data_IF_683537251784
#
_entry.id   IF_683537251784
#
_cell.length_a   1.000
_cell.length_b   1.000
_cell.length_c   1.000
_cell.angle_alpha   90.00
_cell.angle_beta   90.00
_cell.angle_gamma   90.00
#
_symmetry.space_group_name_H-M   'P 1'
#
loop_
_entity.id
_entity.type
_entity.pdbx_description
1 polymer ?
#
# COMPACT_ATOMS: atom_id res chain seq x y z
N UNK A 1 28.35 16.99 21.30
CA UNK A 1 29.28 15.99 20.70
C UNK A 1 29.16 14.73 20.56
N UNK A 2 28.35 14.10 19.82
CA UNK A 2 27.88 12.84 18.76
C UNK A 2 29.09 12.07 18.73
N UNK A 3 29.30 11.55 18.90
CA UNK A 3 30.61 10.47 18.71
C UNK A 3 30.41 9.97 17.41
N UNK A 4 31.72 10.32 16.44
CA UNK A 4 31.69 9.93 15.43
C UNK A 4 31.70 7.88 14.84
N UNK A 5 31.43 7.07 16.08
CA UNK A 5 31.14 5.57 16.03
C UNK A 5 29.55 6.01 15.79
N UNK A 6 28.90 6.98 16.13
CA UNK A 6 27.70 6.42 15.77
C UNK A 6 27.03 6.86 14.65
N UNK A 7 27.70 8.07 13.93
CA UNK A 7 27.46 8.48 12.54
C UNK A 7 27.19 7.10 11.30
N UNK A 8 28.86 6.68 11.61
CA UNK A 8 28.95 5.57 10.79
C UNK A 8 27.67 4.37 11.31
N UNK A 9 27.43 3.92 12.43
CA UNK A 9 25.89 2.83 12.69
C UNK A 9 24.98 3.20 12.23
N UNK A 10 24.79 4.68 12.35
CA UNK A 10 23.87 4.87 11.56
C UNK A 10 23.62 4.84 10.25
N UNK A 11 24.33 5.43 9.33
CA UNK A 11 24.44 5.23 8.07
C UNK A 11 24.23 3.66 7.53
N UNK A 12 24.61 2.69 8.32
CA UNK A 12 24.66 1.40 7.95
C UNK A 12 23.50 0.47 8.69
N UNK A 13 22.18 1.19 8.99
CA UNK A 13 21.25 0.50 9.54
C UNK A 13 20.03 0.87 8.85
N UNK A 14 20.37 2.20 7.59
CA UNK A 14 18.88 2.73 7.44
C UNK A 14 17.69 1.30 6.27
N UNK A 15 17.09 0.89 7.04
CA UNK A 15 16.63 0.01 6.31
C UNK A 15 14.96 0.58 5.97
N UNK A 16 14.32 1.91 6.71
CA UNK A 16 13.04 2.26 6.70
C UNK A 16 12.93 3.00 5.66
N UNK A 17 13.86 3.72 4.60
CA UNK A 17 13.91 4.12 3.59
C UNK A 17 13.66 3.61 1.93
N UNK A 18 14.17 2.15 2.13
CA UNK A 18 13.87 0.97 1.62
C UNK A 18 13.30 -0.34 1.95
N UNK A 19 13.08 -0.31 2.85
CA UNK A 19 11.98 -1.39 3.62
C UNK A 19 11.56 -2.10 2.37
N UNK A 20 11.41 -3.37 1.89
CA UNK A 20 11.06 -4.10 0.68
C UNK A 20 9.74 -4.97 1.59
N UNK A 21 8.99 -3.95 0.73
CA UNK A 21 7.59 -4.21 0.96
C UNK A 21 7.44 -5.46 -0.12
N UNK A 22 6.74 -6.02 0.23
CA UNK A 22 6.68 -7.39 -1.12
C UNK A 22 5.26 -6.57 -1.97
N UNK A 23 5.48 -6.38 -3.35
CA UNK A 23 4.36 -6.26 -4.24
C UNK A 23 2.79 -6.91 -3.95
N UNK A 24 2.80 -7.96 -3.52
CA UNK A 24 2.37 -8.67 -3.45
C UNK A 24 0.92 -8.47 -2.05
N UNK A 25 1.46 -7.57 -1.22
CA UNK A 25 0.88 -7.15 -0.40
C UNK A 25 0.39 -5.95 -0.60
N UNK A 26 0.68 -5.11 -2.11
CA UNK A 26 0.02 -3.88 -2.02
C UNK A 26 -1.48 -3.99 -2.53
N UNK A 27 -2.23 -2.69 -2.21
CA UNK A 27 -3.54 -2.28 -2.81
C UNK A 27 -3.44 -1.68 -4.22
N UNK A 28 -4.13 -2.22 -4.76
CA UNK A 28 -4.22 -2.01 -6.35
C UNK A 28 -3.21 -2.79 -7.47
N UNK A 29 -2.69 -1.76 -8.64
CA UNK A 29 -2.09 -2.46 -9.19
C UNK A 29 0.10 -1.42 -9.87
N UNK A 30 0.74 -1.39 -7.92
CA UNK A 30 1.59 -1.10 -8.22
C UNK A 30 2.39 -2.05 -8.24
N UNK A 31 3.48 -1.47 -9.37
CA UNK A 31 4.38 -3.09 -10.02
C UNK A 31 5.81 -2.79 -9.75
N UNK A 32 6.45 -1.42 -8.58
CA UNK A 32 7.48 -1.24 -8.52
C UNK A 32 7.66 -0.25 -7.02
N UNK A 33 9.05 -0.25 -6.74
CA UNK A 33 9.52 0.65 -5.64
C UNK A 33 10.72 1.32 -6.21
N UNK A 34 10.68 2.13 -7.45
CA UNK A 34 11.41 2.95 -8.48
C UNK A 34 12.26 3.62 -6.94
N UNK A 35 11.63 4.92 -6.40
CA UNK A 35 12.12 5.60 -5.32
C UNK A 35 12.53 4.81 -4.01
N UNK A 36 12.44 3.76 -3.82
CA UNK A 36 12.71 2.85 -2.48
C UNK A 36 14.11 2.28 -3.27
N UNK A 37 14.18 1.38 -4.45
CA UNK A 37 15.33 1.24 -4.86
C UNK A 37 16.35 2.06 -5.19
N UNK A 38 16.40 3.32 -5.48
CA UNK A 38 17.07 4.55 -5.84
C UNK A 38 17.77 4.64 -4.36
N UNK A 39 16.99 4.92 -3.44
CA UNK A 39 17.20 5.35 -2.10
C UNK A 39 18.13 3.80 -1.17
N UNK A 40 17.54 3.15 -1.52
CA UNK A 40 18.80 1.86 -1.27
C UNK A 40 20.21 1.51 -1.90
N UNK A 41 20.22 1.77 -3.38
CA UNK A 41 21.29 1.94 -4.54
C UNK A 41 22.13 2.66 -3.81
N UNK A 42 21.70 3.60 -3.46
CA UNK A 42 22.26 4.95 -2.89
C UNK A 42 23.27 4.65 -1.47
N UNK A 43 22.69 3.99 -0.52
CA UNK A 43 22.43 3.55 0.57
C UNK A 43 23.91 2.30 0.29
N UNK A 44 23.49 1.01 -0.45
CA UNK A 44 24.71 0.50 -0.50
C UNK A 44 26.07 0.73 -1.31
N UNK A 45 25.83 1.83 -2.23
CA UNK A 45 26.96 2.45 -2.79
C UNK A 45 28.00 3.18 -1.69
N UNK A 46 27.34 3.85 -0.98
CA UNK A 46 28.49 4.78 -0.20
C UNK A 46 28.54 3.80 1.20
N UNK A 47 27.93 2.76 1.31
CA UNK A 47 28.31 1.92 2.86
C UNK A 47 29.58 1.00 2.73
N UNK A 48 30.52 1.22 1.77
CA UNK A 48 31.78 0.51 1.77
C UNK A 48 33.42 1.80 1.40
N UNK A 49 32.69 3.17 1.89
CA UNK A 49 34.09 3.95 1.47
C UNK A 49 34.56 4.02 2.76
N UNK A 50 35.32 5.18 2.30
CA UNK A 50 35.76 5.78 3.62
C UNK A 50 34.98 6.86 4.43
N UNK A 51 35.36 7.12 5.27
CA UNK A 51 34.45 7.82 6.35
C UNK A 51 34.19 9.17 5.32
N UNK A 52 35.26 10.20 4.90
CA UNK A 52 34.69 11.23 4.05
C UNK A 52 33.91 11.05 2.87
N UNK A 53 34.14 10.34 2.04
CA UNK A 53 33.84 9.54 0.89
C UNK A 53 32.54 9.12 1.01
N UNK A 54 32.09 8.80 2.41
CA UNK A 54 30.54 8.22 2.46
C UNK A 54 29.97 9.14 3.25
N UNK A 55 30.23 10.47 3.76
CA UNK A 55 29.94 11.56 3.76
C UNK A 55 29.08 12.36 2.29
N UNK A 56 29.96 12.60 1.88
CA UNK A 56 30.51 13.11 0.39
C UNK A 56 29.32 12.43 -0.41
N UNK A 57 29.18 10.72 -0.78
CA UNK A 57 28.22 9.95 -1.29
C UNK A 57 26.71 10.33 -0.67
N UNK A 58 26.33 9.75 0.82
CA UNK A 58 25.30 9.81 1.60
C UNK A 58 24.54 10.80 1.62
N UNK A 59 25.53 12.12 1.77
CA UNK A 59 24.64 13.32 2.09
C UNK A 59 24.27 14.24 1.15
N UNK A 60 23.40 13.77 0.42
CA UNK A 60 23.24 14.28 -0.83
C UNK A 60 21.51 14.31 -0.96
N UNK A 61 20.32 15.49 -1.79
CA UNK A 61 19.43 15.83 -1.87
C UNK A 61 18.99 14.47 -2.59
N UNK A 62 19.67 14.02 -3.46
CA UNK A 62 19.27 13.34 -4.17
C UNK A 62 19.00 12.21 -3.38
N UNK A 63 19.44 11.45 -2.15
CA UNK A 63 18.87 10.49 -1.16
C UNK A 63 17.91 10.91 -0.62
N UNK A 64 17.61 12.06 0.27
CA UNK A 64 16.59 12.33 1.04
C UNK A 64 15.60 12.50 -0.01
N UNK A 65 15.70 13.39 -1.11
CA UNK A 65 14.41 13.21 -2.47
C UNK A 65 13.91 11.56 -3.10
N UNK A 66 14.75 10.66 -2.88
CA UNK A 66 14.29 8.96 -3.34
C UNK A 66 13.89 8.46 -1.53
N UNK A 67 14.35 9.26 -0.34
CA UNK A 67 13.85 8.60 1.28
C UNK A 67 12.17 9.20 0.65
N UNK A 68 11.74 10.27 0.68
CA UNK A 68 11.17 10.87 0.34
C UNK A 68 9.86 10.78 -0.45
N UNK A 69 10.48 10.59 -1.49
CA UNK A 69 9.64 9.50 -2.92
C UNK A 69 9.57 8.10 -2.24
N UNK A 70 10.21 7.68 -1.90
CA UNK A 70 9.45 5.90 -1.01
C UNK A 70 8.49 5.86 -0.23
N UNK A 71 7.88 7.24 0.66
CA UNK A 71 7.08 7.52 1.41
C UNK A 71 6.03 7.17 0.61
N UNK A 72 6.18 7.95 -0.50
CA UNK A 72 4.78 8.01 -1.28
C UNK A 72 4.51 6.76 -1.79
N UNK A 73 5.07 6.18 -2.09
CA UNK A 73 5.38 4.54 -3.00
C UNK A 73 5.08 3.92 -1.99
N UNK A 74 4.69 3.66 -0.58
CA UNK A 74 4.39 3.14 0.36
C UNK A 74 2.70 3.56 0.77
N UNK A 75 2.58 4.73 0.66
CA UNK A 75 1.53 5.16 0.81
C UNK A 75 0.54 4.95 -0.03
N UNK A 76 0.87 4.67 -1.33
CA UNK A 76 0.08 4.15 -2.77
C UNK A 76 -0.01 2.52 -2.38
N UNK A 77 1.29 2.20 -2.23
CA UNK A 77 1.03 0.69 -1.99
C UNK A 77 0.09 0.17 -0.90
N UNK A 78 0.20 1.20 0.29
CA UNK A 78 -0.20 0.53 1.41
C UNK A 78 -2.15 0.83 1.21
N UNK A 79 -1.96 2.40 0.87
CA UNK A 79 -2.93 3.21 0.89
C UNK A 79 -3.38 3.80 2.07
N UNK A 80 -2.47 4.36 3.04
CA UNK A 80 -1.99 4.67 4.00
C UNK A 80 -0.91 5.11 4.65
N UNK A 81 -0.55 5.21 5.92
CA UNK A 81 0.66 5.84 6.42
C UNK A 81 1.09 4.80 7.48
N UNK A 82 1.02 3.44 6.94
CA UNK A 82 1.86 2.39 8.26
C UNK A 82 2.98 2.52 7.88
N UNK A 83 3.61 2.82 6.90
CA UNK A 83 5.34 3.05 6.83
C UNK A 83 5.69 4.25 7.14
N UNK A 84 4.88 5.15 7.76
CA UNK A 84 5.15 6.93 7.58
C UNK A 84 6.53 6.89 8.65
N UNK A 85 6.46 6.50 10.17
CA UNK A 85 6.83 7.02 11.31
C UNK A 85 8.15 6.09 10.80
N UNK A 86 8.37 4.95 10.22
CA UNK A 86 9.71 4.04 9.94
C UNK A 86 10.57 5.24 8.83
N UNK A 87 9.76 6.01 7.58
CA UNK A 87 10.37 6.70 6.94
C UNK A 87 11.09 7.99 7.22
N UNK A 88 10.32 8.78 8.54
CA UNK A 88 10.52 9.88 9.07
C UNK A 88 11.65 9.69 10.20
N UNK A 89 11.42 8.42 10.69
CA UNK A 89 12.78 8.27 11.72
C UNK A 89 13.74 8.16 10.81
N UNK A 90 14.08 7.66 9.92
CA UNK A 90 15.23 7.80 8.60
C UNK A 90 15.70 8.87 8.04
N UNK A 91 14.49 9.84 7.63
CA UNK A 91 14.43 11.46 7.38
C UNK A 91 15.14 12.18 8.61
N UNK A 92 14.80 11.65 9.73
CA UNK A 92 15.48 12.80 10.74
C UNK A 92 16.77 11.66 11.33
N UNK A 93 17.14 10.77 11.37
CA UNK A 93 18.62 10.26 11.23
C UNK A 93 19.45 10.52 9.99
N UNK A 94 18.84 10.66 8.90
CA UNK A 94 20.00 11.38 7.86
C UNK A 94 20.19 12.63 8.31
N UNK A 95 18.76 13.30 8.46
CA UNK A 95 19.14 15.10 8.44
C UNK A 95 20.48 15.53 9.87
N UNK A 96 20.16 14.07 10.45
CA UNK A 96 21.35 14.48 12.16
C UNK A 96 22.47 14.15 11.83
N UNK A 97 22.76 13.28 10.85
CA UNK A 97 24.32 12.55 10.16
C UNK A 97 24.73 13.98 9.08
N UNK A 98 23.78 14.51 8.88
CA UNK A 98 24.08 15.10 6.74
C UNK A 98 24.27 16.61 7.40
N UNK A 99 23.43 17.30 8.37
CA UNK A 99 22.92 18.66 8.16
C UNK A 99 24.68 19.04 8.81
N UNK A 100 25.49 19.10 9.22
CA UNK A 100 26.68 19.60 9.51
C UNK A 100 27.56 19.83 8.34
N UNK A 101 27.74 18.66 7.02
CA UNK A 101 27.78 18.93 5.77
C UNK A 101 27.25 19.21 4.36
N UNK A 102 26.05 19.96 4.88
CA UNK A 102 24.89 20.18 3.75
C UNK A 102 25.37 21.47 3.30
N UNK A 103 25.47 22.04 1.88
CA UNK A 103 24.71 23.43 1.32
C UNK A 103 23.98 24.33 2.18
N UNK A 104 23.46 25.59 2.35
CA UNK A 104 22.52 25.84 2.74
C UNK A 104 22.14 25.97 1.72
N UNK A 105 21.83 25.75 0.02
CA UNK A 105 20.99 25.59 -0.81
C UNK A 105 19.74 24.36 -0.85
N UNK A 106 19.88 23.58 0.63
CA UNK A 106 19.45 22.10 0.87
C UNK A 106 18.13 22.32 1.03
N UNK A 107 16.88 21.54 0.46
CA UNK A 107 15.74 21.95 -0.06
C UNK A 107 15.14 20.32 1.08
N UNK A 108 14.51 21.03 2.48
CA UNK A 108 13.62 19.72 2.66
C UNK A 108 12.07 19.23 1.87
N UNK A 109 12.38 18.04 0.90
CA UNK A 109 10.95 17.74 0.15
C UNK A 109 9.60 17.04 1.32
N UNK A 110 8.72 16.75 0.26
CA UNK A 110 7.65 16.97 1.55
C UNK A 110 6.82 15.74 0.61
N UNK A 111 6.40 14.70 1.15
CA UNK A 111 5.90 13.67 0.64
C UNK A 111 3.68 13.88 0.90
N UNK A 112 3.13 13.94 -0.48
CA UNK A 112 1.72 14.23 -0.42
C UNK A 112 1.32 13.19 0.57
N UNK A 113 0.42 13.97 1.08
CA UNK A 113 -0.78 12.51 1.96
C UNK A 113 -1.31 11.97 1.35
N UNK A 114 -1.37 10.57 1.87
CA UNK A 114 -2.52 9.44 1.32
C UNK A 114 -3.60 10.07 0.64
N UNK A 115 -4.03 10.02 -1.12
CA UNK A 115 -5.28 10.28 -0.93
C UNK A 115 -6.45 9.55 -0.34
N UNK A 116 -5.89 8.51 0.24
CA UNK A 116 -7.28 7.52 1.18
C UNK A 116 -6.59 6.76 1.98
N UNK A 117 -7.02 6.36 2.95
CA UNK A 117 -7.06 5.23 3.87
C UNK A 117 -7.69 3.94 3.92
N UNK A 118 -6.96 3.07 3.88
CA UNK A 118 -7.83 1.87 4.22
C UNK A 118 -8.10 1.73 5.56
N UNK A 119 -9.72 1.11 5.95
CA UNK A 119 -10.40 0.73 7.13
C UNK A 119 -10.02 -0.67 7.14
N UNK A 120 -8.96 -1.37 7.83
CA UNK A 120 -8.54 -2.76 7.96
C UNK A 120 -9.52 -3.35 8.66
N UNK A 121 -10.23 -2.23 9.79
CA UNK A 121 -11.74 -3.40 10.49
C UNK A 121 -12.72 -3.97 9.63
N UNK A 122 -13.12 -2.66 8.62
CA UNK A 122 -14.57 -2.54 7.69
C UNK A 122 -13.65 -3.70 6.50
N UNK A 123 -12.31 -4.21 6.07
CA UNK A 123 -11.67 -4.71 5.60
C UNK A 123 -11.87 -5.88 5.92
N UNK A 124 -11.89 -6.20 7.17
CA UNK A 124 -11.79 -7.64 7.40
C UNK A 124 -13.33 -8.03 7.87
N UNK A 125 -14.17 -7.34 8.27
CA UNK A 125 -15.54 -7.46 8.24
C UNK A 125 -16.19 -7.75 6.54
N UNK A 126 -15.94 -6.76 6.13
CA UNK A 126 -16.28 -7.00 4.33
C UNK A 126 -15.67 -8.39 3.76
N UNK A 127 -14.82 -8.97 4.10
CA UNK A 127 -13.60 -10.58 3.60
C UNK A 127 -14.75 -11.47 4.52
N UNK A 128 -14.95 -11.59 5.95
CA UNK A 128 -15.16 -12.16 6.86
C UNK A 128 -17.16 -12.72 6.16
N UNK A 129 -17.81 -11.53 5.88
CA UNK A 129 -19.39 -11.29 5.35
C UNK A 129 -18.99 -11.74 4.12
N UNK A 130 -17.73 -11.92 3.30
CA UNK A 130 -17.84 -12.09 1.65
C UNK A 130 -17.51 -13.72 1.95
N UNK A 131 -16.72 -14.28 2.78
CA UNK A 131 -15.97 -15.75 2.74
C UNK A 131 -17.31 -16.04 3.06
N UNK A 132 -18.18 -15.45 3.93
CA UNK A 132 -19.26 -16.98 4.78
C UNK A 132 -20.67 -16.63 3.95
N UNK A 133 -20.91 -15.46 2.87
CA UNK A 133 -21.80 -15.76 2.09
C UNK A 133 -21.61 -15.96 0.57
N UNK A 134 -20.16 -16.25 0.45
CA UNK A 134 -19.97 -17.02 -1.13
C UNK A 134 -20.69 -18.34 -0.92
N UNK A 135 -20.32 -18.69 0.19
CA UNK A 135 -21.09 -20.23 0.49
C UNK A 135 -22.37 -20.03 0.38
N UNK A 136 -23.07 -19.39 1.34
CA UNK A 136 -24.18 -18.69 1.38
C UNK A 136 -24.86 -18.57 -0.08
N UNK A 137 -24.30 -17.85 -0.90
CA UNK A 137 -24.95 -17.93 -1.91
C UNK A 137 -24.73 -18.52 -3.41
N UNK A 138 -23.53 -19.46 -3.39
CA UNK A 138 -24.00 -20.54 -3.86
C UNK A 138 -24.54 -21.64 -3.86
N UNK A 139 -25.21 -21.57 -2.51
CA UNK A 139 -26.64 -22.49 -1.76
C UNK A 139 -27.60 -21.91 -2.26
N UNK A 140 -27.33 -20.59 -1.90
CA UNK A 140 -29.19 -19.90 -2.36
C UNK A 140 -28.77 -20.21 -4.43
N UNK A 141 -28.10 -19.83 -4.90
CA UNK A 141 -28.11 -20.15 -6.38
C UNK A 141 -28.55 -21.71 -6.68
N UNK A 142 -27.70 -22.58 -6.08
CA UNK A 142 -28.38 -23.76 -6.05
C UNK A 142 -29.45 -24.26 -5.70
N UNK A 143 -29.75 -23.60 -4.59
CA UNK A 143 -31.42 -23.97 -4.21
C UNK A 143 -32.48 -23.27 -5.43
N UNK A 144 -32.17 -22.45 -5.62
CA UNK A 144 -33.16 -21.56 -6.77
C UNK A 144 -33.26 -22.46 -8.10
N UNK A 145 -32.26 -22.84 -8.30
CA UNK A 145 -31.53 -23.84 -9.81
C UNK A 145 -32.65 -25.39 -9.56
N UNK A 146 -32.63 -25.84 -8.21
CA UNK A 146 -33.31 -27.21 -7.85
C UNK A 146 -34.67 -27.42 -7.42
N UNK A 147 -35.33 -26.07 -7.06
CA UNK A 147 -36.69 -25.74 -6.69
C UNK A 147 -37.28 -25.00 -8.34
N UNK A 148 -36.85 -24.48 -8.73
CA UNK A 148 -37.54 -24.11 -10.15
C UNK A 148 -36.72 -24.62 -11.51
N UNK A 149 -37.67 -24.68 -12.09
CA UNK A 149 -37.56 -25.52 -13.79
C UNK A 149 -37.24 -24.25 -14.78
N UNK A 150 -38.07 -23.14 -14.88
CA UNK A 150 -38.70 -22.54 -15.47
C UNK A 150 -37.74 -21.50 -15.48
N UNK A 151 -36.68 -20.83 -16.65
CA UNK A 151 -35.80 -19.81 -16.16
C UNK A 151 -36.42 -18.47 -15.35
N UNK A 152 -37.22 -18.29 -15.81
CA UNK A 152 -37.47 -16.87 -15.00
C UNK A 152 -38.15 -16.89 -13.56
N UNK A 153 -38.50 -18.17 -13.11
CA UNK A 153 -38.64 -18.37 -11.20
C UNK A 153 -37.48 -18.38 -11.10
N UNK A 154 -36.40 -19.40 -11.97
CA UNK A 154 -34.87 -19.46 -11.63
C UNK A 154 -34.41 -17.88 -11.04
N UNK A 155 -34.38 -16.92 -12.11
CA UNK A 155 -34.10 -15.59 -12.46
C UNK A 155 -34.93 -15.05 -11.19
N UNK A 156 -35.90 -14.92 -10.98
CA UNK A 156 -36.74 -14.53 -10.05
C UNK A 156 -36.10 -14.68 -8.65
N UNK A 157 -35.87 -15.96 -7.94
CA UNK A 157 -35.31 -16.24 -6.77
C UNK A 157 -33.70 -15.31 -6.49
N UNK A 158 -33.07 -15.68 -7.66
CA UNK A 158 -31.58 -15.28 -7.65
C UNK A 158 -31.97 -13.41 -7.24
N UNK A 159 -33.07 -13.12 -7.73
CA UNK A 159 -32.94 -11.22 -7.37
C UNK A 159 -33.20 -11.24 -5.97
N UNK A 160 -33.35 -12.17 -5.14
CA UNK A 160 -33.14 -11.79 -3.55
C UNK A 160 -32.86 -10.82 -2.89
N UNK A 161 -33.22 -9.96 -2.86
CA UNK A 161 -32.98 -8.31 -1.76
C UNK A 161 -31.06 -8.79 -1.27
N UNK A 162 -31.02 -10.14 -0.64
CA UNK A 162 -30.36 -10.67 0.28
C UNK A 162 -29.40 -11.07 -0.83
N UNK A 163 -29.09 -11.90 -1.65
CA UNK A 163 -28.17 -12.19 -3.03
C UNK A 163 -27.73 -11.00 -3.56
N UNK A 164 -28.41 -9.86 -3.90
CA UNK A 164 -28.19 -8.63 -4.33
C UNK A 164 -27.12 -7.81 -4.12
N UNK A 165 -27.69 -7.75 -2.09
CA UNK A 165 -27.11 -6.50 -1.42
C UNK A 165 -25.82 -7.02 -1.05
N UNK A 166 -25.84 -8.08 -1.28
CA UNK A 166 -24.36 -9.19 -1.02
C UNK A 166 -23.40 -9.31 -1.75
N UNK A 167 -23.60 -9.52 -3.31
CA UNK A 167 -22.99 -8.79 -4.09
C UNK A 167 -22.52 -7.66 -4.22
N UNK A 168 -23.22 -6.49 -4.09
CA UNK A 168 -22.88 -5.46 -3.68
C UNK A 168 -21.62 -5.13 -2.52
N UNK A 169 -21.93 -5.88 -1.42
CA UNK A 169 -20.59 -5.64 -0.76
C UNK A 169 -19.84 -6.11 -0.81
N UNK A 170 -19.54 -7.53 -1.78
CA UNK A 170 -18.51 -8.25 -2.26
C UNK A 170 -17.75 -7.88 -3.51
N UNK A 171 -18.08 -7.63 -4.56
CA UNK A 171 -17.98 -7.19 -5.93
C UNK A 171 -17.75 -5.65 -5.63
N UNK A 172 -18.27 -4.75 -4.75
CA UNK A 172 -18.01 -3.08 -5.40
C UNK A 172 -17.16 -2.68 -3.79
N UNK A 173 -18.59 -2.66 -2.77
CA UNK A 173 -17.81 -1.74 -1.32
C UNK A 173 -16.28 -2.70 -0.94
N UNK A 174 -16.04 -3.86 -1.05
CA UNK A 174 -14.75 -4.75 -1.05
C UNK A 174 -13.83 -4.42 -1.81
N UNK A 175 -13.92 -4.17 -3.71
CA UNK A 175 -13.05 -3.70 -4.67
C UNK A 175 -13.25 -2.35 -4.10
N UNK A 176 -13.98 -1.48 -4.27
CA UNK A 176 -13.48 0.12 -4.18
C UNK A 176 -12.74 0.21 -2.35
N UNK A 177 -13.17 -0.08 -1.07
CA UNK A 177 -12.69 -0.12 0.02
C UNK A 177 -11.45 -0.54 0.43
N UNK A 178 -11.28 -1.53 -0.35
CA UNK A 178 -10.15 -2.51 0.24
C UNK A 178 -8.94 -3.15 -1.08
N UNK A 179 -9.50 -3.26 -2.07
CA UNK A 179 -8.51 -3.28 -3.31
C UNK A 179 -8.32 -1.98 -4.06
N UNK A 180 -8.41 -0.92 -3.85
CA UNK A 180 -8.54 0.50 -4.32
C UNK A 180 -8.96 0.30 -5.81
N UNK A 181 -9.64 -1.04 -6.41
CA UNK A 181 -10.34 -1.18 -7.74
C UNK A 181 -11.89 -0.94 -7.73
N UNK A 182 -12.06 0.33 -8.53
CA UNK A 182 -13.43 0.38 -9.21
C UNK A 182 -13.82 -0.50 -10.54
N UNK A 183 -15.26 -1.18 -9.49
CA UNK A 183 -15.72 -2.45 -10.56
C UNK A 183 -16.81 -1.94 -11.75
N UNK A 184 -16.97 -2.21 -12.88
CA UNK A 184 -18.07 -1.95 -13.60
C UNK A 184 -19.31 -3.27 -13.19
N UNK A 185 -20.34 -2.33 -12.46
CA UNK A 185 -21.35 -2.97 -12.08
C UNK A 185 -22.18 -3.95 -13.48
N UNK A 186 -22.20 -3.40 -14.79
CA UNK A 186 -22.16 -3.83 -15.82
C UNK A 186 -21.30 -5.20 -16.02
N UNK A 187 -20.39 -5.74 -15.06
CA UNK A 187 -19.90 -7.20 -15.25
C UNK A 187 -20.33 -8.12 -13.68
N UNK A 188 -21.18 -7.47 -12.59
CA UNK A 188 -21.85 -8.53 -11.78
C UNK A 188 -23.18 -8.80 -12.19
N UNK A 189 -23.71 -9.74 -12.07
CA UNK A 189 -24.48 -10.89 -12.43
C UNK A 189 -25.73 -10.08 -12.41
N UNK A 190 -26.08 -10.12 -10.65
CA UNK A 190 -27.04 -9.31 -9.63
C UNK A 190 -27.28 -8.02 -10.29
N UNK A 191 -26.56 -7.46 -10.75
CA UNK A 191 -26.83 -5.61 -11.06
C UNK A 191 -26.95 -5.27 -12.37
N UNK A 192 -26.65 -6.66 -13.66
CA UNK A 192 -27.26 -6.98 -14.73
C UNK A 192 -28.59 -7.39 -14.82
N UNK A 193 -28.73 -8.23 -14.16
CA UNK A 193 -30.16 -9.05 -14.24
C UNK A 193 -31.27 -8.84 -13.12
N UNK A 194 -30.97 -7.77 -12.24
CA UNK A 194 -31.80 -7.02 -11.05
C UNK A 194 -32.08 -5.74 -11.34
#
# INVERSE_FOLDING_TARGET
MIRPIAVIAVLSNTSGCYATINLSHCVGDSTEFSNCDIAKSIALKCSNLSKQETIDCFCTQERLDACVACKDEFRKCTLGNSYDSSVDDEIANWQDACEPYLSDDFKTPSAPDPTRTIDRDACEGIAESCAHSSQSVSQSVTSCSSAYKKPADITSCQRQESIVSLASVCEIDGANSCVGKTVMTSNIWEFRNC
#
